data_IF_875669615704
#
_entry.id   IF_875669615704
#
_cell.length_a   1.000
_cell.length_b   1.000
_cell.length_c   1.000
_cell.angle_alpha   90.00
_cell.angle_beta   90.00
_cell.angle_gamma   90.00
#
_symmetry.space_group_name_H-M   'P 1'
#
loop_
_entity.id
_entity.type
_entity.pdbx_description
1 polymer ?
#
# COMPACT_ATOMS: atom_id res chain seq x y z
N UNK A 1 -27.31 31.84 39.01
CA UNK A 1 -26.21 31.43 38.14
C UNK A 1 -26.19 29.81 38.53
N UNK A 2 -26.16 28.87 37.58
CA UNK A 2 -26.03 27.43 38.63
C UNK A 2 -24.60 26.71 37.86
N UNK A 3 -24.25 26.54 39.70
CA UNK A 3 -22.50 25.91 39.69
C UNK A 3 -22.14 25.32 39.27
N UNK A 4 -20.95 24.91 38.41
CA UNK A 4 -20.75 23.65 38.42
C UNK A 4 -20.61 22.57 38.77
N UNK A 5 -21.14 21.91 38.78
CA UNK A 5 -21.19 20.39 40.05
C UNK A 5 -20.13 19.55 39.60
N UNK A 6 -19.25 19.10 39.74
CA UNK A 6 -18.67 16.87 38.72
C UNK A 6 -19.06 16.00 39.90
N UNK A 7 -19.69 15.05 39.66
CA UNK A 7 -19.35 14.10 40.06
C UNK A 7 -18.19 12.79 39.33
N UNK A 8 -17.39 12.15 40.16
CA UNK A 8 -16.69 11.58 40.08
C UNK A 8 -16.98 10.59 39.80
N UNK A 9 -17.07 9.65 38.38
CA UNK A 9 -17.52 8.23 38.11
C UNK A 9 -16.10 7.35 38.02
N UNK A 10 -16.09 6.08 38.46
CA UNK A 10 -15.18 5.65 38.62
C UNK A 10 -15.59 4.23 36.86
N UNK A 11 -15.04 4.90 35.90
CA UNK A 11 -15.13 3.98 34.46
C UNK A 11 -14.79 2.42 34.96
N UNK A 12 -14.98 1.52 33.99
CA UNK A 12 -14.47 0.42 33.75
C UNK A 12 -13.62 0.35 32.29
N UNK A 13 -12.29 -0.15 32.54
CA UNK A 13 -11.60 0.33 31.26
C UNK A 13 -11.63 -1.37 30.83
N UNK A 14 -10.91 -1.46 29.71
CA UNK A 14 -11.02 -2.52 28.92
C UNK A 14 -9.98 -1.88 27.37
N UNK A 15 -9.26 -2.60 27.05
CA UNK A 15 -8.13 -2.71 25.86
C UNK A 15 -8.33 -3.62 25.05
N UNK A 16 -8.52 -3.09 23.65
CA UNK A 16 -8.91 -4.16 22.33
C UNK A 16 -7.79 -4.64 22.24
N UNK A 17 -8.11 -5.69 22.04
CA UNK A 17 -7.26 -7.01 22.06
C UNK A 17 -6.68 -7.48 20.42
N UNK A 18 -7.61 -6.46 19.66
CA UNK A 18 -7.01 -6.74 18.05
C UNK A 18 -5.62 -6.04 17.98
N UNK A 19 -4.81 -7.09 16.93
CA UNK A 19 -3.67 -6.57 16.47
C UNK A 19 -4.01 -5.01 15.61
N UNK A 20 -2.92 -4.00 15.85
CA UNK A 20 -2.65 -2.94 15.77
C UNK A 20 -2.26 -2.92 14.29
N UNK A 21 -2.74 -1.96 13.18
CA UNK A 21 -1.85 -1.86 11.94
C UNK A 21 -2.00 -0.28 11.97
N UNK A 22 -0.64 0.46 12.24
CA UNK A 22 -0.42 1.75 11.54
C UNK A 22 -0.06 2.21 10.16
N UNK A 23 -0.82 2.85 9.48
CA UNK A 23 -0.54 3.43 7.84
C UNK A 23 0.07 4.98 8.23
N UNK A 24 0.70 4.74 7.05
CA UNK A 24 1.61 6.06 6.51
C UNK A 24 1.26 6.58 5.70
N UNK A 25 0.53 6.94 4.86
CA UNK A 25 -0.32 7.36 3.65
C UNK A 25 0.88 8.64 3.20
N UNK A 26 1.04 9.16 2.06
CA UNK A 26 1.21 10.54 1.82
C UNK A 26 0.12 11.18 2.01
N UNK A 27 0.62 12.71 2.33
CA UNK A 27 -0.18 13.74 2.57
C UNK A 27 -1.02 14.36 1.33
N UNK A 28 -0.57 13.77 0.00
CA UNK A 28 -0.96 14.16 -1.05
C UNK A 28 -2.42 12.87 -1.68
N UNK A 29 -2.09 11.58 -0.75
CA UNK A 29 -3.00 10.39 -1.00
C UNK A 29 -3.68 10.31 -0.92
N UNK A 30 -5.25 9.85 -1.82
CA UNK A 30 -6.96 9.70 -1.77
C UNK A 30 -7.05 8.70 -1.74
N UNK A 31 -6.31 7.44 -1.61
CA UNK A 31 -6.71 5.93 -2.07
C UNK A 31 -6.45 5.12 -0.95
N UNK A 32 -4.92 5.20 -0.14
CA UNK A 32 -4.96 3.75 0.65
C UNK A 32 -5.35 3.70 1.78
N UNK A 33 -5.82 5.22 2.02
CA UNK A 33 -6.76 5.23 3.34
C UNK A 33 -8.28 4.29 3.28
N UNK A 34 -8.56 4.67 1.82
CA UNK A 34 -10.03 4.17 1.66
C UNK A 34 -10.09 2.56 1.40
N UNK A 35 -8.61 2.35 0.61
CA UNK A 35 -8.90 0.35 0.35
C UNK A 35 -8.45 -0.23 1.63
N UNK A 36 -7.75 0.00 2.67
CA UNK A 36 -7.76 -0.48 3.72
C UNK A 36 -8.94 -0.66 4.47
N UNK A 37 -9.85 0.72 4.59
CA UNK A 37 -11.35 0.30 4.96
C UNK A 37 -12.07 -0.50 4.34
N UNK A 38 -11.91 -0.62 3.04
CA UNK A 38 -12.65 -1.65 2.56
C UNK A 38 -12.50 -2.67 2.37
N UNK A 39 -11.15 -3.32 2.66
CA UNK A 39 -10.47 -4.86 2.62
C UNK A 39 -10.89 -4.52 4.03
N UNK A 40 -10.39 -4.17 5.06
CA UNK A 40 -10.55 -4.62 6.35
C UNK A 40 -11.75 -4.27 7.17
N UNK A 41 -12.50 -4.07 6.41
CA UNK A 41 -14.14 -3.96 7.07
C UNK A 41 -14.82 -4.73 7.54
N UNK A 42 -14.72 -6.22 7.56
CA UNK A 42 -14.59 -7.87 8.77
C UNK A 42 -13.79 -8.08 9.25
N UNK A 43 -12.73 -7.63 9.25
CA UNK A 43 -11.39 -8.27 9.64
C UNK A 43 -11.31 -7.47 11.53
N UNK A 44 -10.97 -8.09 12.39
CA UNK A 44 -10.79 -8.04 13.63
C UNK A 44 -9.46 -7.45 13.88
N UNK A 45 -9.21 -5.94 13.17
CA UNK A 45 -7.95 -5.64 13.54
C UNK A 45 -8.36 -3.94 13.54
N UNK A 46 -7.41 -3.40 14.24
CA UNK A 46 -7.64 -2.03 14.54
C UNK A 46 -6.05 -1.12 13.94
N UNK A 47 -6.86 -0.19 12.94
CA UNK A 47 -6.42 0.84 11.80
C UNK A 47 -6.61 2.35 12.85
N UNK A 48 -4.96 2.36 12.29
CA UNK A 48 -4.19 3.68 12.57
C UNK A 48 -3.83 4.71 11.97
N UNK A 49 -3.99 5.70 10.88
CA UNK A 49 -3.24 6.30 10.08
C UNK A 49 -3.12 7.61 10.20
N UNK A 50 -1.83 8.15 10.25
CA UNK A 50 -1.11 9.32 10.32
C UNK A 50 -0.44 9.60 8.34
N UNK A 51 -0.13 10.98 8.13
CA UNK A 51 0.21 11.37 7.28
C UNK A 51 1.65 11.78 7.09
N UNK A 52 2.91 11.60 6.06
CA UNK A 52 4.09 12.05 5.99
C UNK A 52 3.92 12.64 4.98
N UNK A 53 4.33 14.30 5.17
CA UNK A 53 4.82 15.33 4.00
C UNK A 53 5.43 14.77 2.93
N UNK A 54 4.45 14.91 1.64
CA UNK A 54 4.96 15.03 0.30
C UNK A 54 4.70 16.34 -0.58
N UNK A 55 5.96 16.26 -1.39
CA UNK A 55 5.60 17.41 -2.48
C UNK A 55 5.46 17.21 -3.92
N UNK A 56 4.69 17.35 -4.75
CA UNK A 56 4.48 17.04 -5.92
C UNK A 56 5.52 17.88 -6.80
N UNK A 57 6.33 17.27 -8.11
CA UNK A 57 6.09 16.81 -8.83
C UNK A 57 6.76 15.26 -8.01
N UNK A 58 5.96 14.11 -8.83
CA UNK A 58 6.63 12.77 -8.29
C UNK A 58 8.21 12.58 -8.71
N UNK A 59 9.22 12.80 -8.11
CA UNK A 59 10.57 12.43 -8.57
C UNK A 59 11.49 11.88 -7.41
N UNK A 60 12.66 11.57 -7.69
CA UNK A 60 13.72 11.07 -6.76
C UNK A 60 14.21 12.09 -5.71
N UNK A 61 14.10 13.39 -5.75
CA UNK A 61 13.99 14.24 -4.68
C UNK A 61 13.29 14.15 -3.59
N UNK A 62 12.06 14.31 -4.32
CA UNK A 62 10.92 14.35 -3.14
C UNK A 62 10.74 13.15 -2.38
N UNK A 63 10.86 12.04 -2.99
CA UNK A 63 10.57 10.90 -2.45
C UNK A 63 11.67 10.77 -1.50
N UNK A 64 13.41 11.22 -1.45
CA UNK A 64 13.86 11.00 -0.44
C UNK A 64 13.74 12.02 0.93
N UNK A 65 13.31 13.03 0.39
CA UNK A 65 12.77 13.90 1.75
C UNK A 65 11.65 13.80 2.70
N UNK A 66 11.11 12.57 2.65
CA UNK A 66 10.14 12.14 3.11
C UNK A 66 10.77 10.67 4.17
N UNK A 67 12.05 10.44 3.95
CA UNK A 67 12.54 9.64 4.80
C UNK A 67 13.41 9.80 6.14
N UNK A 68 13.18 12.02 6.28
CA UNK A 68 13.50 12.54 7.08
C UNK A 68 12.51 12.63 8.32
N UNK A 69 11.17 12.69 7.87
CA UNK A 69 9.77 12.02 8.39
C UNK A 69 9.53 11.36 9.15
N UNK A 70 9.98 10.09 8.78
CA UNK A 70 9.44 8.90 9.02
C UNK A 70 9.60 8.12 10.67
N UNK A 71 10.84 8.24 11.44
CA UNK A 71 10.81 8.35 12.52
C UNK A 71 9.34 9.30 13.55
N UNK A 72 9.48 10.43 13.02
CA UNK A 72 8.16 11.58 13.73
C UNK A 72 6.75 10.98 13.50
N UNK A 73 6.69 10.85 12.33
CA UNK A 73 5.22 10.12 11.59
C UNK A 73 4.79 9.02 12.77
N UNK A 74 5.69 8.01 12.37
CA UNK A 74 5.35 6.70 13.26
C UNK A 74 5.51 6.75 14.75
N UNK A 75 5.96 8.11 15.07
CA UNK A 75 5.68 7.68 16.67
C UNK A 75 4.52 8.69 17.24
N UNK A 76 4.14 9.28 15.91
CA UNK A 76 2.75 10.19 16.56
C UNK A 76 1.31 9.10 15.82
N UNK A 77 1.99 7.48 15.73
CA UNK A 77 0.66 6.58 15.89
C UNK A 77 0.55 6.14 17.13
N UNK A 78 -0.50 6.29 17.32
CA UNK A 78 -0.29 6.28 19.13
C UNK A 78 0.40 6.29 19.86
N UNK A 79 1.16 6.96 20.28
CA UNK A 79 2.45 7.51 21.10
C UNK A 79 1.77 6.55 22.55
N UNK A 80 3.72 6.30 23.04
CA UNK A 80 3.22 5.21 24.05
C UNK A 80 3.10 3.86 23.85
N UNK A 81 2.25 3.40 22.64
CA UNK A 81 1.58 2.22 22.77
C UNK A 81 2.08 1.42 21.72
N UNK A 82 2.32 -0.12 21.58
CA UNK A 82 2.68 -0.62 20.52
C UNK A 82 1.99 -0.99 19.54
N UNK A 83 2.54 -0.83 18.89
CA UNK A 83 1.88 -1.06 16.84
C UNK A 83 2.81 -2.68 16.35
N UNK A 84 2.01 -3.57 16.16
CA UNK A 84 2.17 -4.80 15.36
C UNK A 84 2.42 -4.60 14.14
N UNK A 85 1.85 -3.65 13.28
CA UNK A 85 2.41 -3.87 12.14
C UNK A 85 2.47 -2.39 11.10
N UNK A 86 3.48 -1.59 10.68
CA UNK A 86 3.26 -0.48 9.92
C UNK A 86 3.47 -0.65 8.47
N UNK A 87 2.33 0.02 7.74
CA UNK A 87 2.65 0.15 6.59
C UNK A 87 2.63 1.27 6.28
N UNK A 88 3.82 2.06 4.99
CA UNK A 88 4.67 2.83 4.76
C UNK A 88 3.68 2.89 3.18
N UNK A 89 2.76 3.68 3.07
CA UNK A 89 2.38 4.07 1.25
C UNK A 89 2.63 4.56 0.78
N UNK A 90 3.71 4.44 -0.18
CA UNK A 90 4.46 4.47 -1.67
C UNK A 90 4.60 3.85 -1.62
N UNK A 91 4.66 3.31 -3.61
CA UNK A 91 5.78 2.10 -4.05
C UNK A 91 6.75 2.95 -4.42
N UNK A 92 7.01 4.00 -5.58
CA UNK A 92 7.94 4.87 -5.82
C UNK A 92 8.76 5.40 -4.65
N UNK A 93 8.71 5.76 -3.61
CA UNK A 93 8.82 6.30 -2.47
C UNK A 93 10.09 5.37 -1.80
N UNK A 94 9.53 3.87 -2.23
CA UNK A 94 10.45 2.76 -1.44
C UNK A 94 11.35 2.32 -1.99
N UNK A 95 10.88 2.40 -3.34
CA UNK A 95 12.08 1.56 -4.70
C UNK A 95 13.50 3.19 -4.15
N UNK A 96 12.52 4.72 -4.02
CA UNK A 96 13.59 5.83 -4.27
C UNK A 96 14.67 5.58 -2.41
N UNK A 97 13.56 5.09 -1.61
CA UNK A 97 14.51 5.30 -0.48
C UNK A 97 14.98 4.30 0.00
N UNK A 98 14.34 3.08 -0.62
CA UNK A 98 15.36 2.04 -0.31
C UNK A 98 14.53 1.23 1.33
N UNK A 99 13.45 -0.12 0.92
CA UNK A 99 13.40 -0.90 2.17
C UNK A 99 14.10 -0.75 3.74
N UNK A 100 14.99 -0.91 3.68
CA UNK A 100 16.15 -1.40 4.48
C UNK A 100 16.25 0.43 5.60
N UNK A 101 16.17 1.57 5.07
CA UNK A 101 15.86 3.04 5.76
C UNK A 101 14.71 2.76 6.05
N UNK A 102 13.63 2.45 5.53
CA UNK A 102 12.37 2.71 5.71
C UNK A 102 12.32 2.19 7.23
N UNK A 103 12.77 0.77 7.19
CA UNK A 103 12.22 -0.20 8.37
C UNK A 103 12.76 0.98 9.57
N UNK A 104 14.57 0.82 9.15
CA UNK A 104 15.51 1.65 9.60
C UNK A 104 14.84 2.85 11.12
N UNK A 105 14.34 3.68 9.89
CA UNK A 105 13.41 5.16 10.65
C UNK A 105 12.46 4.94 11.24
N UNK A 106 11.35 3.76 11.10
CA UNK A 106 10.35 3.89 11.54
C UNK A 106 10.15 2.97 13.26
N UNK A 107 11.57 2.08 12.98
CA UNK A 107 11.65 1.38 14.29
C UNK A 107 13.08 2.13 15.42
N UNK A 108 13.14 3.53 14.70
CA UNK A 108 13.69 4.14 15.56
C UNK A 108 12.09 4.57 17.14
N UNK A 109 11.15 4.53 16.70
CA UNK A 109 9.94 5.12 17.36
C UNK A 109 9.09 3.92 17.09
N UNK A 110 9.02 2.93 16.51
CA UNK A 110 7.96 1.96 16.66
C UNK A 110 9.01 0.33 16.40
N UNK A 111 9.56 0.56 17.83
CA UNK A 111 10.77 -1.38 18.27
C UNK A 111 10.09 -1.97 17.36
N UNK A 112 10.31 -3.13 17.00
CA UNK A 112 9.53 -4.18 16.83
C UNK A 112 7.99 -3.89 16.11
N UNK A 113 8.03 -3.24 15.58
CA UNK A 113 6.89 -3.81 14.34
C UNK A 113 7.40 -4.06 12.96
N UNK A 114 6.38 -4.93 13.15
CA UNK A 114 6.70 -5.35 11.21
C UNK A 114 6.33 -3.94 10.15
N UNK A 115 7.26 -4.38 9.56
CA UNK A 115 7.38 -2.95 8.74
C UNK A 115 6.71 -3.43 7.09
N UNK A 116 5.88 -2.86 6.41
CA UNK A 116 5.27 -3.80 5.00
C UNK A 116 5.43 -2.61 4.15
N UNK A 117 5.97 -2.27 2.93
CA UNK A 117 5.78 -1.57 1.71
C UNK A 117 5.58 -2.00 0.58
N UNK A 118 4.66 -1.01 -0.06
CA UNK A 118 4.25 -1.70 -1.62
C UNK A 118 4.94 -3.03 -2.41
N UNK A 119 6.08 -2.25 -3.03
CA UNK A 119 6.59 -3.09 -3.32
C UNK A 119 7.40 -4.32 -3.09
N UNK A 120 8.08 -4.68 -1.74
CA UNK A 120 8.30 -5.83 -0.94
C UNK A 120 6.62 -6.94 -0.77
N UNK A 121 5.61 -5.97 -0.24
CA UNK A 121 4.64 -7.02 -0.24
C UNK A 121 4.27 -7.86 -1.43
N UNK A 122 4.24 -6.83 -2.90
CA UNK A 122 3.99 -7.13 -3.90
C UNK A 122 4.74 -8.53 -4.31
N UNK A 123 6.22 -8.28 -4.31
CA UNK A 123 7.30 -9.34 -4.17
C UNK A 123 6.93 -10.40 -3.51
N UNK A 124 6.28 -10.29 -2.40
CA UNK A 124 6.03 -11.66 -1.42
C UNK A 124 5.15 -12.49 -2.27
N UNK A 125 3.59 -11.68 -2.49
CA UNK A 125 2.36 -12.19 -3.09
C UNK A 125 2.93 -12.51 -4.83
N UNK A 126 3.66 -12.45 -5.41
CA UNK A 126 4.88 -12.91 -6.83
C UNK A 126 5.26 -14.33 -5.84
N UNK A 127 5.95 -14.44 -5.06
CA UNK A 127 6.62 -15.47 -4.58
C UNK A 127 5.61 -16.46 -4.10
N UNK A 128 4.46 -16.21 -3.11
CA UNK A 128 3.43 -17.12 -2.95
C UNK A 128 2.70 -17.35 -3.77
N UNK A 129 2.18 -16.93 -4.72
CA UNK A 129 1.13 -17.03 -6.13
C UNK A 129 2.32 -18.17 -6.63
N UNK A 130 3.57 -17.76 -6.85
CA UNK A 130 4.43 -18.61 -8.19
C UNK A 130 4.93 -18.19 -9.14
N UNK A 131 4.22 -16.57 -8.83
CA UNK A 131 4.49 -15.48 -10.39
C UNK A 131 5.90 -15.13 -10.71
N UNK A 132 6.07 -15.16 -11.33
CA UNK A 132 7.63 -14.91 -11.79
C UNK A 132 7.68 -13.69 -13.04
N UNK A 133 6.78 -13.98 -14.60
CA UNK A 133 6.40 -12.94 -15.45
C UNK A 133 5.51 -12.02 -15.44
N UNK A 134 5.59 -10.60 -15.74
CA UNK A 134 4.40 -9.44 -15.44
C UNK A 134 4.22 -8.77 -16.03
N UNK A 135 3.34 -8.29 -16.96
CA UNK A 135 2.97 -7.22 -17.01
C UNK A 135 2.86 -5.77 -16.26
N UNK A 136 3.55 -5.17 -16.03
CA UNK A 136 3.15 -3.60 -15.20
C UNK A 136 2.51 -2.70 -15.91
N UNK A 137 1.51 -2.00 -15.40
CA UNK A 137 1.12 -0.90 -15.65
C UNK A 137 1.00 -0.33 -14.12
N UNK A 138 1.43 1.37 -14.50
CA UNK A 138 1.96 2.69 -13.68
C UNK A 138 1.28 3.68 -14.25
N UNK A 139 1.40 4.79 -12.92
CA UNK A 139 0.84 6.11 -13.69
C UNK A 139 2.10 7.02 -13.71
N UNK A 140 3.26 6.44 -13.34
CA UNK A 140 4.45 7.29 -13.52
C UNK A 140 5.10 8.12 -14.40
N UNK A 141 5.79 9.23 -14.66
CA UNK A 141 6.94 9.40 -15.45
C UNK A 141 7.87 7.88 -15.92
N UNK A 142 8.52 8.85 -16.91
CA UNK A 142 9.72 7.39 -17.31
C UNK A 142 10.82 7.43 -16.35
N UNK A 143 11.21 8.42 -15.74
CA UNK A 143 12.39 8.17 -14.75
C UNK A 143 12.11 7.08 -13.38
N UNK A 144 10.79 7.79 -13.23
CA UNK A 144 10.10 6.63 -12.09
C UNK A 144 10.01 5.15 -12.39
N UNK A 145 9.59 5.05 -13.28
CA UNK A 145 8.87 3.90 -14.14
C UNK A 145 10.80 3.49 -14.63
N UNK A 146 11.14 3.59 -14.48
CA UNK A 146 12.97 3.38 -14.89
C UNK A 146 13.41 2.55 -13.53
N UNK A 147 12.88 3.16 -12.61
CA UNK A 147 13.56 2.41 -11.09
C UNK A 147 12.62 1.39 -10.51
N UNK A 148 11.58 1.35 -11.00
CA UNK A 148 10.46 0.60 -10.71
C UNK A 148 10.92 -0.97 -11.55
N UNK A 149 11.03 -0.58 -13.06
CA UNK A 149 11.46 -1.87 -13.89
C UNK A 149 13.17 -2.57 -13.17
N UNK A 150 13.39 -1.51 -12.78
CA UNK A 150 15.20 -1.94 -12.41
C UNK A 150 15.14 -2.69 -11.27
N UNK A 151 14.35 -2.04 -10.18
CA UNK A 151 13.81 -3.07 -8.75
C UNK A 151 13.17 -4.03 -8.72
N UNK A 152 12.28 -4.50 -9.55
CA UNK A 152 11.54 -5.58 -9.76
C UNK A 152 12.54 -6.96 -11.01
N UNK A 153 13.64 -6.15 -11.44
CA UNK A 153 14.33 -7.01 -12.23
C UNK A 153 15.72 -7.36 -11.74
N UNK A 154 15.97 -6.62 -10.28
CA UNK A 154 16.74 -6.98 -9.33
C UNK A 154 16.33 -8.23 -8.50
N UNK A 155 14.95 -8.01 -8.27
CA UNK A 155 14.21 -9.48 -7.52
C UNK A 155 13.71 -10.25 -8.17
N UNK A 156 14.63 -10.68 -9.26
CA UNK A 156 14.18 -11.76 -10.23
C UNK A 156 12.74 -11.79 -10.88
N UNK A 157 12.34 -10.83 -11.22
CA UNK A 157 11.07 -10.66 -11.70
C UNK A 157 11.23 -10.32 -13.39
N UNK A 158 10.32 -10.76 -14.23
CA UNK A 158 10.37 -10.97 -15.59
C UNK A 158 9.52 -9.94 -16.28
N UNK A 159 9.93 -8.51 -16.47
CA UNK A 159 8.97 -7.58 -16.94
C UNK A 159 8.45 -7.74 -18.41
N UNK A 160 7.80 -8.76 -18.92
CA UNK A 160 7.10 -8.48 -20.33
C UNK A 160 6.85 -7.47 -21.26
N UNK A 161 6.17 -6.75 -20.31
CA UNK A 161 5.41 -5.56 -20.60
C UNK A 161 5.42 -4.68 -19.74
N UNK A 162 5.72 -3.33 -20.15
CA UNK A 162 5.49 -1.78 -19.24
C UNK A 162 4.92 -0.78 -20.33
N UNK A 163 4.10 -0.58 -19.51
CA UNK A 163 2.67 0.45 -19.48
C UNK A 163 3.12 1.46 -18.49
N UNK A 164 2.66 2.98 -19.16
CA UNK A 164 2.02 3.89 -17.92
C UNK A 164 1.62 4.81 -18.45
N UNK A 165 0.45 5.53 -17.83
CA UNK A 165 -0.20 6.98 -17.84
C UNK A 165 0.58 7.89 -18.08
N UNK A 166 2.12 8.17 -17.77
CA UNK A 166 2.80 9.67 -17.49
C UNK A 166 2.08 10.22 -16.81
N UNK A 167 1.73 10.03 -16.02
CA UNK A 167 1.21 11.42 -14.84
C UNK A 167 1.91 12.03 -13.76
N UNK A 168 2.32 12.99 -13.62
CA UNK A 168 3.34 13.73 -12.54
C UNK A 168 2.79 14.09 -11.26
N UNK A 169 1.77 14.15 -10.94
CA UNK A 169 0.90 14.64 -9.75
C UNK A 169 0.12 13.50 -8.70
N UNK A 170 -0.04 13.31 -7.62
CA UNK A 170 -0.71 12.27 -7.18
C UNK A 170 -2.36 12.61 -7.26
N UNK A 171 -2.31 13.46 -7.06
CA UNK A 171 -4.12 14.58 -7.78
C UNK A 171 -4.15 13.93 -8.94
N UNK A 172 -3.64 13.94 -9.95
CA UNK A 172 -4.16 13.25 -11.40
C UNK A 172 -4.21 11.67 -10.91
N UNK A 173 -3.14 11.37 -10.76
CA UNK A 173 -3.87 9.70 -10.46
C UNK A 173 -4.44 9.16 -9.85
N UNK A 174 -4.77 9.78 -8.41
CA UNK A 174 -5.85 9.53 -7.47
C UNK A 174 -7.22 9.98 -8.53
N UNK A 175 -7.38 10.69 -9.40
CA UNK A 175 -8.66 11.39 -10.21
C UNK A 175 -8.95 9.94 -11.84
N UNK A 176 -7.52 9.18 -11.87
CA UNK A 176 -8.05 8.06 -13.39
C UNK A 176 -9.58 7.25 -12.91
N UNK A 177 -10.30 7.28 -13.55
CA UNK A 177 -11.37 6.24 -13.19
C UNK A 177 -10.98 4.95 -13.39
N UNK A 178 -11.59 4.21 -12.32
CA UNK A 178 -11.18 2.84 -12.06
C UNK A 178 -11.41 2.10 -13.30
N UNK A 179 -12.63 2.61 -14.18
CA UNK A 179 -12.80 1.98 -15.69
C UNK A 179 -11.75 2.11 -16.59
N UNK A 180 -11.28 3.51 -16.52
CA UNK A 180 -10.04 3.21 -17.65
C UNK A 180 -8.51 2.49 -17.55
N UNK A 181 -8.57 1.82 -15.46
CA UNK A 181 -7.80 0.74 -15.46
C UNK A 181 -8.10 -0.45 -16.26
N UNK A 182 -9.49 -1.01 -16.15
CA UNK A 182 -9.94 -1.88 -16.89
C UNK A 182 -9.65 -1.86 -18.75
N UNK A 183 -9.92 -0.45 -19.18
CA UNK A 183 -9.84 -0.49 -20.31
C UNK A 183 -8.80 -0.86 -20.83
N UNK A 184 -7.34 -0.15 -19.95
CA UNK A 184 -6.12 0.13 -20.52
C UNK A 184 -5.52 -1.19 -20.28
N UNK A 185 -5.75 -2.18 -19.24
CA UNK A 185 -5.36 -3.61 -19.30
C UNK A 185 -5.94 -4.65 -20.25
N UNK A 186 -7.04 -4.59 -20.80
CA UNK A 186 -7.63 -4.81 -21.78
C UNK A 186 -6.87 -4.90 -23.31
N UNK A 187 -6.09 -3.63 -23.29
CA UNK A 187 -5.39 -3.18 -24.23
C UNK A 187 -3.77 -3.35 -24.51
N UNK A 188 -3.38 -3.03 -23.33
CA UNK A 188 -1.91 -3.54 -22.97
C UNK A 188 -1.53 -4.77 -23.26
N UNK A 189 -0.18 -5.68 -23.88
CA UNK A 189 0.58 -6.74 -23.88
C UNK A 189 0.72 -7.61 -22.59
N UNK A 190 -0.12 -8.30 -22.32
CA UNK A 190 -0.27 -9.26 -21.29
C UNK A 190 -0.08 -10.76 -21.51
N UNK A 191 0.10 -10.85 -22.88
CA UNK A 191 -0.37 -12.36 -23.77
C UNK A 191 0.83 -13.23 -22.98
N UNK A 192 2.31 -13.37 -22.68
CA UNK A 192 3.58 -13.68 -22.26
C UNK A 192 3.24 -13.64 -20.36
N UNK A 193 2.49 -12.91 -19.95
CA UNK A 193 2.11 -12.59 -18.45
C UNK A 193 1.69 -13.71 -17.88
N UNK A 194 2.22 -14.20 -16.71
CA UNK A 194 1.44 -14.40 -15.64
C UNK A 194 0.21 -13.92 -14.71
N UNK A 195 0.75 -12.71 -14.69
CA UNK A 195 0.22 -11.87 -14.12
C UNK A 195 0.11 -10.35 -14.49
N UNK A 196 -0.70 -9.22 -14.28
CA UNK A 196 -0.96 -8.20 -14.62
C UNK A 196 -0.04 -7.33 -12.53
N UNK A 197 0.77 -6.38 -12.56
CA UNK A 197 0.88 -5.57 -11.44
C UNK A 197 0.42 -4.36 -11.91
N UNK A 198 -0.13 -3.74 -10.94
CA UNK A 198 -1.14 -2.19 -11.01
C UNK A 198 -0.45 -1.28 -9.75
N UNK A 199 1.17 -0.95 -10.39
CA UNK A 199 1.80 -0.09 -9.16
C UNK A 199 1.57 1.38 -8.98
N UNK A 200 0.99 1.63 -8.22
CA UNK A 200 0.90 2.91 -7.10
C UNK A 200 -0.21 2.77 -6.04
N UNK A 201 0.19 3.34 -5.17
CA UNK A 201 -1.23 3.40 -3.87
C UNK A 201 -1.91 4.56 -4.30
N UNK A 202 -1.61 5.47 -5.12
CA UNK A 202 -2.57 6.35 -5.55
C UNK A 202 -3.69 5.97 -6.40
N UNK A 203 -3.32 5.26 -7.29
CA UNK A 203 -4.73 4.20 -8.08
C UNK A 203 -5.73 3.72 -7.25
N UNK A 204 -6.78 3.96 -7.52
CA UNK A 204 -8.13 3.07 -7.57
C UNK A 204 -7.87 1.79 -8.42
N UNK A 205 -6.97 1.20 -8.10
CA UNK A 205 -7.04 -0.35 -8.81
C UNK A 205 -7.95 -1.67 -8.01
N UNK A 206 -7.85 -1.41 -6.75
CA UNK A 206 -8.86 -2.08 -5.62
C UNK A 206 -10.26 -2.34 -5.89
N UNK A 207 -10.56 -1.65 -6.66
CA UNK A 207 -11.88 -0.66 -6.72
C UNK A 207 -12.69 -2.06 -7.90
N UNK A 208 -11.73 -2.52 -8.85
CA UNK A 208 -11.57 -3.09 -10.10
C UNK A 208 -10.57 -4.49 -10.37
N UNK A 209 -10.11 -5.08 -9.38
CA UNK A 209 -9.61 -6.48 -9.42
C UNK A 209 -9.98 -7.37 -10.04
N UNK A 210 -11.16 -7.13 -9.37
CA UNK A 210 -11.90 -8.82 -9.68
C UNK A 210 -12.59 -8.51 -10.72
N UNK A 211 -13.12 -7.63 -11.20
CA UNK A 211 -13.51 -7.54 -12.66
C UNK A 211 -12.13 -7.51 -14.09
N UNK A 212 -10.88 -6.86 -13.42
CA UNK A 212 -9.96 -6.99 -14.62
C UNK A 212 -9.28 -9.14 -14.68
N UNK A 213 -9.81 -9.19 -13.31
CA UNK A 213 -9.30 -10.63 -13.44
C UNK A 213 -10.39 -11.61 -14.10
N UNK A 214 -11.74 -11.36 -13.86
CA UNK A 214 -12.67 -12.00 -14.83
C UNK A 214 -12.14 -11.75 -16.43
N UNK A 215 -11.79 -10.65 -16.84
CA UNK A 215 -11.82 -9.86 -17.71
C UNK A 215 -10.88 -10.87 -19.06
N UNK A 216 -9.74 -10.85 -17.81
CA UNK A 216 -8.34 -11.35 -18.55
C UNK A 216 -7.85 -12.96 -18.47
N UNK A 217 -8.54 -13.09 -17.72
CA UNK A 217 -8.16 -14.46 -17.01
C UNK A 217 -6.87 -14.90 -16.10
N UNK A 218 -6.40 -13.46 -15.57
CA UNK A 218 -5.37 -13.66 -14.98
C UNK A 218 -5.18 -12.73 -13.82
N UNK A 219 -4.33 -13.37 -13.20
CA UNK A 219 -3.87 -12.91 -11.72
C UNK A 219 -3.49 -11.11 -11.87
N UNK A 220 -4.49 -10.24 -10.94
CA UNK A 220 -4.37 -9.01 -11.01
C UNK A 220 -3.99 -8.54 -9.87
N UNK A 221 -2.39 -8.40 -9.35
CA UNK A 221 -1.88 -7.90 -7.88
C UNK A 221 -1.93 -6.13 -7.90
N UNK A 222 -2.37 -5.38 -6.99
CA UNK A 222 -2.21 -4.05 -7.16
C UNK A 222 -1.57 -3.30 -6.07
N UNK A 223 -0.63 -2.45 -5.64
CA UNK A 223 0.45 -1.74 -4.62
C UNK A 223 -0.35 -1.93 -3.25
N UNK A 224 -2.21 -1.72 -3.32
CA UNK A 224 -2.69 -1.20 -2.28
C UNK A 224 -3.26 -2.90 -1.84
N UNK A 225 -3.61 -3.27 -2.80
CA UNK A 225 -4.14 -4.72 -2.42
C UNK A 225 -2.80 -5.57 -2.00
N UNK A 226 -1.91 -5.55 -2.20
CA UNK A 226 -0.71 -6.36 -1.89
C UNK A 226 -0.06 -5.75 -0.24
N UNK A 227 0.48 -4.56 -0.42
CA UNK A 227 0.54 -4.30 1.13
C UNK A 227 -0.41 -4.61 2.48
N UNK A 228 -1.71 -4.36 2.13
CA UNK A 228 -2.82 -4.47 2.89
C UNK A 228 -2.96 -6.57 3.32
N UNK A 229 -2.58 -6.96 2.17
CA UNK A 229 -2.19 -8.51 2.32
C UNK A 229 -1.15 -8.98 3.52
N UNK A 230 0.10 -8.00 2.89
CA UNK A 230 0.80 -8.25 4.03
C UNK A 230 1.05 -8.13 5.36
N UNK A 231 0.01 -7.23 5.35
CA UNK A 231 0.23 -6.78 6.85
C UNK A 231 -0.84 -7.25 7.26
N UNK A 232 -2.26 -7.59 6.80
CA UNK A 232 -3.15 -8.97 7.24
C UNK A 232 -2.30 -10.41 7.84
N UNK A 233 -1.57 -10.60 7.13
CA UNK A 233 -0.82 -11.94 7.19
C UNK A 233 0.12 -11.72 8.41
N UNK A 234 1.01 -10.31 8.74
CA UNK A 234 1.83 -10.08 9.70
C UNK A 234 1.20 -10.31 10.65
N UNK A 235 0.14 -10.22 10.85
CA UNK A 235 -0.54 -10.47 12.40
C UNK A 235 -1.77 -11.75 12.21
N UNK A 236 -1.06 -12.54 11.44
CA UNK A 236 -1.96 -13.76 11.51
C UNK A 236 -3.11 -13.95 10.96
N UNK A 237 -3.71 -12.89 10.19
CA UNK A 237 -5.21 -12.95 9.67
C UNK A 237 -5.25 -13.15 8.42
N UNK A 238 -5.69 -14.95 7.75
CA UNK A 238 -5.35 -15.52 6.99
C UNK A 238 -6.95 -15.69 6.40
N UNK A 239 -7.70 -14.63 6.64
CA UNK A 239 -9.02 -14.84 6.15
C UNK A 239 -9.11 -14.71 4.62
N UNK A 240 -9.86 -15.47 3.59
CA UNK A 240 -10.40 -15.05 2.51
C UNK A 240 -11.12 -14.01 2.19
N UNK A 241 -10.77 -13.04 1.81
CA UNK A 241 -11.70 -11.80 1.53
C UNK A 241 -12.11 -11.64 0.01
N UNK A 242 -13.32 -12.24 0.02
CA UNK A 242 -14.23 -11.96 -1.74
C UNK A 242 -13.95 -10.64 -1.87
N UNK A 243 -13.97 -10.13 -3.45
CA UNK A 243 -14.33 -9.38 -4.15
C UNK A 243 -12.73 -8.44 -4.52
N UNK A 244 -11.87 -9.23 -4.41
CA UNK A 244 -10.59 -7.97 -3.94
C UNK A 244 -8.94 -9.00 -4.63
N UNK A 245 -9.54 -9.69 -5.19
CA UNK A 245 -8.67 -10.37 -6.63
C UNK A 245 -8.12 -11.77 -5.87
N UNK A 246 -7.36 -12.51 -6.41
CA UNK A 246 -7.04 -13.93 -6.17
C UNK A 246 -6.36 -13.86 -5.09
N UNK A 247 -5.29 -12.62 -5.00
CA UNK A 247 -4.92 -12.58 -3.91
C UNK A 247 -5.38 -12.76 -1.95
N UNK A 248 -6.33 -12.81 -2.37
CA UNK A 248 -7.37 -12.51 -1.28
C UNK A 248 -7.93 -14.10 -1.02
N UNK A 249 -8.13 -14.91 -2.32
CA UNK A 249 -8.91 -15.92 -2.36
C UNK A 249 -8.63 -17.55 -1.96
N UNK A 250 -6.37 -17.33 -1.94
CA UNK A 250 -6.17 -18.54 -1.54
C UNK A 250 -5.55 -18.36 -0.04
#
# INVERSE_FOLDING_TARGET
MKYFSQVDIKPRISKSSNPKIGVIALSTDFTIEQDFRRICHNQSVDIYVNRIPFENPLNKENYLKMAEYLAEIACNILPGEHIDTIAYGCTSGTVAIGDKRIVDEINKSKEGAYVSTPIKAALKAFTDLKLDKIAVLTPYPEQVNKSIFDHLKKNNIEVVSFSSFNLEYDNEIANVDPKCLIETIDNIDHKDAEAVFISCTALRAVEVLDQIENRISKCVISSNQAIIWDCLRSVDINDTISGYGKLFSD
#
